data_IF_346776927606
#
_entry.id   IF_346776927606
#
_cell.length_a   1.000
_cell.length_b   1.000
_cell.length_c   1.000
_cell.angle_alpha   90.00
_cell.angle_beta   90.00
_cell.angle_gamma   90.00
#
_symmetry.space_group_name_H-M   'P 1'
#
loop_
_entity.id
_entity.type
_entity.pdbx_description
1 polymer ?
#
# COMPACT_ATOMS: atom_id res chain seq x y z
N UNK A 1 14.06 -19.82 11.98
CA UNK A 1 12.50 -20.30 11.24
C UNK A 1 11.83 -18.81 11.08
N UNK A 2 10.97 -18.33 9.58
CA UNK A 2 9.99 -17.05 9.70
C UNK A 2 8.86 -18.01 10.11
N UNK A 3 8.08 -16.88 11.09
CA UNK A 3 6.62 -17.09 11.03
C UNK A 3 5.38 -17.32 9.80
N UNK A 4 4.56 -18.29 10.28
CA UNK A 4 3.70 -18.09 8.88
C UNK A 4 2.79 -17.20 9.10
N UNK A 5 2.65 -16.43 9.72
CA UNK A 5 2.00 -15.11 10.52
C UNK A 5 2.76 -14.00 9.17
N UNK A 6 3.97 -13.87 9.24
CA UNK A 6 4.69 -13.13 8.12
C UNK A 6 4.28 -13.24 6.64
N UNK A 7 4.39 -14.59 6.53
CA UNK A 7 4.29 -14.53 4.76
C UNK A 7 2.79 -14.99 4.85
N UNK A 8 1.43 -14.51 5.41
CA UNK A 8 0.28 -14.29 5.32
C UNK A 8 0.19 -12.94 5.14
N UNK A 9 0.83 -11.84 5.95
CA UNK A 9 1.18 -10.43 5.72
C UNK A 9 1.11 -9.68 4.42
N UNK A 10 2.56 -10.61 4.00
CA UNK A 10 3.67 -10.74 2.77
C UNK A 10 2.36 -10.60 1.84
N UNK A 11 1.06 -12.09 1.99
CA UNK A 11 0.09 -12.12 0.52
C UNK A 11 -0.69 -11.20 0.94
N UNK A 12 -1.32 -11.39 1.56
CA UNK A 12 -2.19 -9.74 2.24
C UNK A 12 -2.26 -8.64 1.39
N UNK A 13 -0.76 -8.33 2.02
CA UNK A 13 -0.11 -6.72 1.08
C UNK A 13 -0.28 -7.14 -0.47
N UNK A 14 0.35 -8.36 -0.52
CA UNK A 14 0.18 -8.35 -2.22
C UNK A 14 -1.18 -7.88 -2.63
N UNK A 15 -1.99 -8.69 -2.17
CA UNK A 15 -3.84 -9.18 -2.71
C UNK A 15 -4.03 -7.21 -2.82
N UNK A 16 -3.59 -6.96 -2.17
CA UNK A 16 -3.89 -5.78 -1.67
C UNK A 16 -3.70 -4.43 -2.75
N UNK A 17 -2.17 -4.55 -2.71
CA UNK A 17 -1.71 -4.11 -4.23
C UNK A 17 -2.28 -3.96 -5.37
N UNK A 18 -1.91 -5.54 -5.28
CA UNK A 18 -2.52 -6.02 -7.09
C UNK A 18 -4.06 -5.67 -6.83
N UNK A 19 -5.03 -5.52 -6.09
CA UNK A 19 -6.50 -5.35 -6.24
C UNK A 19 -6.31 -3.95 -6.58
N UNK A 20 -5.68 -3.26 -5.92
CA UNK A 20 -5.46 -1.33 -6.38
C UNK A 20 -5.21 -1.09 -7.71
N UNK A 21 -3.81 -2.38 -8.15
CA UNK A 21 -3.41 -1.59 -9.81
C UNK A 21 -4.47 -2.26 -10.56
N UNK A 22 -5.29 -3.27 -10.50
CA UNK A 22 -5.85 -4.16 -11.06
C UNK A 22 -7.30 -3.50 -11.70
N UNK A 23 -7.79 -2.73 -10.58
CA UNK A 23 -8.99 -1.59 -10.41
C UNK A 23 -8.31 -0.47 -11.32
N UNK A 24 -7.28 0.09 -10.97
CA UNK A 24 -6.32 1.40 -11.55
C UNK A 24 -6.45 1.15 -13.04
N UNK A 25 -5.38 0.08 -13.50
CA UNK A 25 -5.84 -0.65 -15.08
C UNK A 25 -7.06 -0.73 -15.76
N UNK A 26 -7.81 -0.70 -14.73
CA UNK A 26 -9.06 -0.42 -15.42
C UNK A 26 -9.80 0.87 -15.91
N UNK A 27 -9.05 1.48 -15.36
CA UNK A 27 -9.36 2.91 -15.33
C UNK A 27 -11.05 3.25 -13.89
N UNK A 28 -11.18 2.65 -13.18
CA UNK A 28 -12.16 2.20 -12.63
C UNK A 28 -11.41 3.09 -11.05
N UNK A 29 -10.39 2.83 -10.91
CA UNK A 29 -10.09 4.26 -9.68
C UNK A 29 -8.80 4.68 -9.98
N UNK A 30 -9.01 6.15 -9.63
CA UNK A 30 -8.11 6.82 -9.94
C UNK A 30 -6.45 6.81 -9.11
N UNK A 31 -5.46 7.27 -9.25
CA UNK A 31 -4.25 7.30 -8.42
C UNK A 31 -4.28 7.97 -7.26
N UNK A 32 -5.38 9.29 -7.59
CA UNK A 32 -5.84 10.11 -6.45
C UNK A 32 -7.05 9.65 -5.64
N UNK A 33 -7.75 8.30 -6.09
CA UNK A 33 -8.68 8.20 -5.12
C UNK A 33 -8.68 8.03 -4.12
N UNK A 34 -9.74 8.26 -3.09
CA UNK A 34 -9.83 7.86 -1.89
C UNK A 34 -9.33 5.71 -1.68
N UNK A 35 -9.90 5.22 -2.55
CA UNK A 35 -10.03 4.01 -2.29
C UNK A 35 -8.83 3.20 -2.99
N UNK A 36 -7.89 3.86 -3.97
CA UNK A 36 -6.60 3.26 -4.56
C UNK A 36 -5.92 3.56 -3.58
N UNK A 37 -5.77 4.58 -2.92
CA UNK A 37 -4.67 5.57 -1.56
C UNK A 37 -5.08 4.62 -0.25
N UNK A 38 -5.97 4.15 0.24
CA UNK A 38 -6.25 3.55 0.86
C UNK A 38 -5.53 1.99 0.92
N UNK A 39 -5.98 1.26 -0.26
CA UNK A 39 -5.61 0.28 -0.58
C UNK A 39 -4.09 -0.07 -0.57
N UNK A 40 -3.49 1.31 -1.26
CA UNK A 40 -2.01 1.27 -1.44
C UNK A 40 -1.40 1.44 0.08
N UNK A 41 -1.92 2.44 0.79
CA UNK A 41 -1.06 2.50 2.55
C UNK A 41 -1.47 1.24 3.07
N UNK A 42 -2.58 -0.03 3.38
CA UNK A 42 -2.28 -0.93 3.71
C UNK A 42 -1.42 -1.67 2.85
N UNK A 43 -1.46 -2.01 1.94
CA UNK A 43 -0.61 -2.48 1.40
C UNK A 43 0.92 -2.40 1.40
N UNK A 44 1.30 -1.01 1.45
CA UNK A 44 2.47 -0.61 1.86
C UNK A 44 3.02 -0.99 3.20
N UNK A 45 1.84 -1.18 4.16
CA UNK A 45 2.68 -1.12 5.95
C UNK A 45 3.01 -3.12 5.47
N UNK A 46 1.72 -3.75 4.90
CA UNK A 46 2.36 -5.25 5.30
C UNK A 46 3.18 -5.51 4.53
N UNK A 47 3.75 -5.17 3.33
CA UNK A 47 4.65 -5.44 2.33
C UNK A 47 6.10 -5.07 3.33
N UNK A 48 6.10 -3.58 3.99
CA UNK A 48 7.27 -3.06 4.58
C UNK A 48 7.50 -4.12 5.92
N UNK A 49 6.71 -4.10 6.63
CA UNK A 49 6.71 -5.53 8.14
C UNK A 49 7.04 -6.66 7.10
N UNK A 50 6.70 -7.31 6.01
CA UNK A 50 6.92 -8.46 5.58
C UNK A 50 8.47 -8.57 5.23
N UNK A 51 8.73 -7.67 4.31
CA UNK A 51 10.11 -7.54 3.84
C UNK A 51 11.24 -7.17 4.69
N UNK A 52 10.84 -6.26 6.03
CA UNK A 52 11.97 -5.77 6.88
C UNK A 52 12.52 -6.83 7.53
N UNK A 53 11.50 -8.19 7.93
CA UNK A 53 11.68 -9.48 8.63
C UNK A 53 12.86 -10.00 7.33
N UNK A 54 12.23 -9.95 6.11
CA UNK A 54 13.47 -10.49 5.20
C UNK A 54 14.70 -10.18 5.25
N UNK A 55 15.06 -8.77 5.51
CA UNK A 55 15.99 -8.22 5.30
C UNK A 55 16.13 -7.39 3.85
N UNK A 56 15.07 -7.29 3.14
CA UNK A 56 14.66 -6.80 1.51
C UNK A 56 14.65 -5.43 1.52
N UNK A 57 15.96 -4.91 1.80
CA UNK A 57 16.03 -3.42 1.93
C UNK A 57 15.07 -2.37 0.47
N UNK A 58 15.39 -3.11 -0.62
CA UNK A 58 15.55 -2.56 -1.74
C UNK A 58 13.82 -2.27 -1.82
N UNK A 59 12.76 -3.30 -0.84
CA UNK A 59 11.58 -3.74 -1.05
C UNK A 59 11.25 -3.25 -0.06
N UNK A 60 11.89 -2.55 0.93
CA UNK A 60 11.67 -2.10 2.33
C UNK A 60 11.08 -0.05 1.76
N UNK A 61 12.32 0.09 1.10
CA UNK A 61 12.39 1.58 0.05
C UNK A 61 11.04 1.58 -0.68
N UNK A 62 10.86 1.17 -1.26
CA UNK A 62 9.96 1.08 -2.24
C UNK A 62 8.46 1.64 -1.90
N UNK A 63 8.35 0.20 -1.07
CA UNK A 63 6.47 0.07 0.14
C UNK A 63 6.80 1.52 0.76
N UNK A 64 8.02 2.15 1.50
CA UNK A 64 7.81 3.31 2.62
C UNK A 64 7.45 4.65 1.62
N UNK A 65 8.33 4.57 0.31
CA UNK A 65 7.66 5.48 -0.55
C UNK A 65 6.31 5.65 -1.33
N UNK A 66 5.86 4.46 -1.59
CA UNK A 66 4.72 4.24 -1.71
C UNK A 66 3.22 4.90 -0.83
N UNK A 67 3.87 4.60 0.81
CA UNK A 67 3.36 4.82 1.95
C UNK A 67 3.08 6.48 2.29
N UNK A 68 4.29 6.98 2.24
CA UNK A 68 4.54 8.64 1.91
C UNK A 68 3.53 8.87 0.59
N UNK A 69 3.80 8.82 -0.14
CA UNK A 69 2.63 9.19 -1.76
C UNK A 69 1.20 9.10 -0.73
N UNK A 70 0.66 7.76 -0.43
CA UNK A 70 -0.75 7.63 -0.23
C UNK A 70 -0.70 8.22 1.13
N UNK A 71 -0.49 8.48 1.90
CA UNK A 71 -0.48 9.33 3.23
C UNK A 71 -1.27 11.07 3.26
N UNK A 72 -0.31 11.15 1.98
CA UNK A 72 0.01 12.58 1.24
C UNK A 72 -1.55 12.72 0.40
N UNK A 73 -1.66 11.99 -0.44
CA UNK A 73 -2.65 11.69 -1.00
C UNK A 73 -4.22 12.02 -0.34
N UNK A 74 -4.27 10.91 0.70
CA UNK A 74 -5.30 10.84 1.86
C UNK A 74 -5.70 12.03 2.61
N UNK A 75 -4.45 13.04 3.21
CA UNK A 75 -4.01 13.77 3.53
C UNK A 75 -5.04 15.61 2.83
N UNK A 76 -4.77 15.41 1.70
CA UNK A 76 -5.05 16.24 0.72
C UNK A 76 -6.80 16.31 0.70
N UNK A 77 -6.98 14.82 0.52
CA UNK A 77 -8.27 14.59 0.08
C UNK A 77 -9.22 14.93 1.11
N UNK A 78 -8.63 14.76 2.45
CA UNK A 78 -9.25 14.92 3.50
C UNK A 78 -9.58 16.40 3.66
N UNK A 79 -8.86 17.40 3.35
CA UNK A 79 -8.67 18.65 3.59
C UNK A 79 -9.66 19.40 2.24
N UNK A 80 -9.75 18.89 1.18
CA UNK A 80 -10.41 19.07 0.55
C UNK A 80 -11.92 18.93 0.23
N UNK A 81 -12.56 17.39 1.18
CA UNK A 81 -13.82 17.55 1.83
C UNK A 81 -14.63 18.45 2.47
N UNK A 82 -13.68 19.33 3.73
CA UNK A 82 -14.01 19.92 4.45
C UNK A 82 -14.10 21.81 4.13
N UNK A 83 -14.72 21.87 2.70
CA UNK A 83 -14.85 23.27 2.17
C UNK A 83 -15.90 22.89 1.62
#
# INVERSE_FOLDING_TARGET
>A
MQSILLEILGFVGAIFLMYAYFQASRGRWLATSKAFQTCNVIAAVLLITYSGFKFAYANVLINLIWLVIGLLALWRLFRTKVS
#
